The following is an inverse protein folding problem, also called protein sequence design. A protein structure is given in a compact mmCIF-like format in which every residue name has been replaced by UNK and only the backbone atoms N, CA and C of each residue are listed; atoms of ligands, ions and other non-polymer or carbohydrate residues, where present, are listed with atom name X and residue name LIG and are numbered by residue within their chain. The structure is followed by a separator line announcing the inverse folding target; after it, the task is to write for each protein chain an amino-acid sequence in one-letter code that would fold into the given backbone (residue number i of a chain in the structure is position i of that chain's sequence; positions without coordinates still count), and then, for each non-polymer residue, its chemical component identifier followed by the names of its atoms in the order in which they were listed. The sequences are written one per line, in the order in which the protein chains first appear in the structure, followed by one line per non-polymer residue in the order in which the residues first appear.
data_IF_234796512608
#
_entry.id   IF_234796512608
#
_cell.length_a   1.000
_cell.length_b   1.000
_cell.length_c   1.000
_cell.angle_alpha   90.00
_cell.angle_beta   90.00
_cell.angle_gamma   90.00
#
_symmetry.space_group_name_H-M   'P 1'
#
loop_
_entity.id
_entity.type
_entity.pdbx_description
1 polymer ?
#
# COMPACT_ATOMS: atom_id res chain seq x y z
N UNK A 1 -37.07 13.10 10.78
CA UNK A 1 -36.64 12.25 10.19
C UNK A 1 -35.75 11.68 9.88
N UNK A 2 -34.57 10.81 11.14
CA UNK A 2 -33.10 10.90 10.84
C UNK A 2 -32.73 9.58 9.95
N UNK A 3 -32.73 9.40 8.73
CA UNK A 3 -32.08 8.46 8.30
C UNK A 3 -31.05 7.60 8.47
N UNK A 4 -30.93 7.06 9.33
CA UNK A 4 -29.52 5.95 9.75
C UNK A 4 -29.50 5.24 8.60
N UNK A 5 -28.30 5.02 8.20
CA UNK A 5 -28.01 4.02 6.72
C UNK A 5 -27.09 2.77 7.08
N UNK A 6 -27.38 1.55 7.26
CA UNK A 6 -26.32 0.56 8.10
C UNK A 6 -25.39 0.18 6.57
N UNK A 7 -24.10 0.73 6.53
CA UNK A 7 -23.26 -0.42 5.31
C UNK A 7 -22.33 -1.16 6.16
N UNK A 8 -23.18 -2.46 5.75
CA UNK A 8 -22.49 -3.83 6.16
C UNK A 8 -21.11 -4.24 5.02
N UNK A 9 -21.45 -3.69 4.11
CA UNK A 9 -20.72 -4.51 3.20
C UNK A 9 -20.45 -3.46 1.63
N UNK A 10 -19.31 -3.91 1.53
CA UNK A 10 -18.56 -3.21 -0.19
C UNK A 10 -18.29 -4.45 -0.93
N UNK A 11 -18.80 -4.51 -2.65
CA UNK A 11 -18.05 -5.20 -3.20
C UNK A 11 -17.61 -4.75 -4.60
N UNK A 12 -16.80 -5.11 -5.06
CA UNK A 12 -15.70 -4.45 -6.52
C UNK A 12 -16.26 -5.84 -7.49
N UNK A 13 -16.12 -4.90 -8.06
CA UNK A 13 -16.80 -6.27 -9.92
C UNK A 13 -15.48 -6.51 -10.93
N UNK A 14 -15.30 -7.43 -11.29
CA UNK A 14 -13.51 -7.22 -11.83
C UNK A 14 -14.46 -6.98 -13.40
N UNK A 15 -13.63 -6.01 -13.87
CA UNK A 15 -13.53 -5.50 -15.45
C UNK A 15 -12.27 -6.40 -16.08
N UNK A 16 -12.35 -6.39 -17.44
CA UNK A 16 -11.51 -6.86 -18.24
C UNK A 16 -10.51 -7.55 -17.92
N UNK A 17 -11.81 -9.35 -17.27
CA UNK A 17 -10.51 -10.39 -17.18
C UNK A 17 -10.59 -11.23 -15.41
N UNK A 18 -10.35 -9.38 -15.13
CA UNK A 18 -10.16 -9.58 -13.06
C UNK A 18 -8.79 -9.40 -13.23
N UNK A 19 -8.60 -10.21 -11.50
CA UNK A 19 -6.71 -10.00 -11.34
C UNK A 19 -6.80 -11.41 -11.68
N UNK A 20 -5.47 -11.76 -12.33
CA UNK A 20 -4.59 -12.90 -12.89
C UNK A 20 -4.31 -13.52 -12.32
N UNK A 21 -3.87 -15.05 -12.49
CA UNK A 21 -2.93 -15.57 -11.66
C UNK A 21 -1.70 -15.14 -11.30
N UNK A 22 -1.28 -15.09 -9.71
CA UNK A 22 0.42 -13.99 -9.71
C UNK A 22 0.13 -12.96 -9.45
N UNK A 23 -1.01 -12.12 -9.87
CA UNK A 23 -1.39 -10.45 -9.57
C UNK A 23 -2.15 -10.43 -8.44
N UNK A 24 -1.81 -9.18 -7.72
CA UNK A 24 -2.42 -8.62 -6.99
C UNK A 24 -3.34 -7.34 -7.09
N UNK A 25 -4.05 -7.40 -6.81
CA UNK A 25 -5.51 -6.19 -6.77
C UNK A 25 -5.09 -5.27 -4.82
N UNK A 26 -5.12 -3.71 -4.95
CA UNK A 26 -5.55 -3.17 -3.58
C UNK A 26 -6.99 -3.07 -3.90
N UNK A 27 -8.13 -3.25 -2.46
CA UNK A 27 -9.14 -2.81 -2.89
C UNK A 27 -9.24 -1.45 -1.56
N UNK A 28 -9.58 -0.40 -2.24
CA UNK A 28 -9.55 1.04 -0.86
C UNK A 28 -11.37 1.36 -0.58
N UNK A 29 -11.27 1.68 0.58
CA UNK A 29 -12.52 1.74 1.05
C UNK A 29 -12.60 2.98 2.49
N UNK A 30 -13.51 3.79 2.96
CA UNK A 30 -13.30 4.61 3.72
C UNK A 30 -14.65 4.56 4.22
N UNK A 31 -14.50 4.30 5.77
CA UNK A 31 -15.50 4.17 6.33
C UNK A 31 -15.16 5.25 7.85
N UNK A 32 -16.23 5.70 8.78
CA UNK A 32 -16.39 6.31 10.33
C UNK A 32 -15.71 4.99 11.08
N UNK A 33 -14.51 5.57 12.16
CA UNK A 33 -14.30 4.68 13.08
C UNK A 33 -15.45 4.70 13.95
N UNK A 34 -15.68 3.50 14.79
CA UNK A 34 -15.96 3.81 15.87
C UNK A 34 -15.61 4.40 17.34
N UNK A 35 -16.81 5.18 17.60
CA UNK A 35 -16.20 5.70 18.78
C UNK A 35 -15.89 5.16 20.35
N UNK A 36 -15.64 4.05 20.30
CA UNK A 36 -14.25 3.48 21.28
C UNK A 36 -13.41 2.36 20.52
N UNK A 37 -12.31 2.06 21.20
CA UNK A 37 -11.36 1.21 20.71
C UNK A 37 -11.81 -0.26 20.77
N UNK A 38 -11.58 -0.57 19.32
CA UNK A 38 -11.81 -2.08 19.20
C UNK A 38 -10.89 -2.67 17.57
N UNK A 39 -10.79 -3.97 17.41
CA UNK A 39 -10.60 -4.97 16.79
C UNK A 39 -11.09 -5.31 15.54
N UNK A 40 -11.42 -4.34 14.74
CA UNK A 40 -12.36 -4.56 13.73
C UNK A 40 -12.16 -5.27 12.80
N UNK A 41 -12.61 -6.67 12.95
CA UNK A 41 -12.39 -7.57 11.83
C UNK A 41 -13.05 -7.67 10.25
N UNK A 42 -12.26 -7.87 9.54
CA UNK A 42 -12.72 -7.95 7.97
C UNK A 42 -12.79 -9.06 7.27
N UNK A 43 -13.72 -9.37 7.29
CA UNK A 43 -14.12 -10.60 6.33
C UNK A 43 -14.31 -10.50 4.88
N UNK A 44 -13.47 -10.69 3.94
CA UNK A 44 -13.58 -10.89 2.51
C UNK A 44 -14.03 -12.02 1.81
N UNK A 45 -15.07 -11.94 1.14
CA UNK A 45 -15.24 -13.16 -0.45
C UNK A 45 -14.74 -13.03 -1.55
N UNK A 46 -13.70 -13.91 -1.99
CA UNK A 46 -13.06 -13.78 -3.02
C UNK A 46 -13.82 -14.91 -4.03
N UNK A 47 -14.39 -14.62 -5.19
CA UNK A 47 -14.58 -15.16 -6.30
C UNK A 47 -14.33 -15.34 -7.30
N UNK A 48 -13.68 -16.26 -8.04
CA UNK A 48 -12.78 -16.80 -9.22
C UNK A 48 -13.84 -17.19 -10.35
N UNK A 49 -13.44 -16.79 -11.43
CA UNK A 49 -14.06 -17.04 -12.63
C UNK A 49 -14.60 -18.51 -13.29
N UNK A 50 -14.14 -19.60 -12.24
CA UNK A 50 -14.43 -20.98 -12.46
C UNK A 50 -15.69 -21.05 -11.42
N UNK A 51 -16.04 -19.95 -10.66
CA UNK A 51 -16.94 -20.15 -9.46
C UNK A 51 -16.30 -20.70 -8.54
N UNK A 52 -15.21 -20.54 -7.89
CA UNK A 52 -14.61 -21.25 -6.87
C UNK A 52 -14.49 -19.83 -5.77
N UNK A 53 -15.14 -19.98 -4.51
CA UNK A 53 -14.69 -19.29 -3.48
C UNK A 53 -13.96 -19.33 -2.53
N UNK A 54 -13.09 -18.39 -2.18
CA UNK A 54 -12.60 -18.49 -0.72
C UNK A 54 -12.90 -17.24 0.01
N UNK A 55 -13.87 -17.86 1.51
CA UNK A 55 -13.80 -16.96 2.03
C UNK A 55 -12.10 -17.14 3.19
N UNK A 56 -12.12 -15.51 3.66
CA UNK A 56 -10.93 -14.73 4.05
C UNK A 56 -11.89 -14.77 5.91
N UNK A 57 -12.34 -15.79 6.38
CA UNK A 57 -12.94 -15.58 7.43
C UNK A 57 -12.68 -15.97 8.55
N UNK A 58 -11.60 -17.05 8.59
CA UNK A 58 -10.68 -18.20 9.07
C UNK A 58 -10.29 -17.31 10.62
N UNK A 59 -9.73 -17.94 11.08
CA UNK A 59 -9.16 -17.42 12.80
C UNK A 59 -7.93 -17.02 12.21
N UNK A 60 -6.75 -16.86 13.06
CA UNK A 60 -5.48 -16.13 12.81
C UNK A 60 -4.94 -17.53 12.11
N UNK A 61 -5.02 -18.88 12.68
CA UNK A 61 -3.92 -20.15 12.21
C UNK A 61 -4.85 -20.76 11.25
N UNK A 62 -5.80 -20.18 10.72
CA UNK A 62 -6.39 -20.75 9.91
C UNK A 62 -5.72 -20.90 8.12
N UNK A 63 -6.02 -21.54 7.14
CA UNK A 63 -5.39 -21.48 6.09
C UNK A 63 -5.85 -20.10 5.26
N UNK A 64 -7.28 -19.29 5.74
CA UNK A 64 -7.69 -17.94 5.24
C UNK A 64 -7.85 -17.47 6.52
N UNK A 65 -7.21 -17.02 6.99
CA UNK A 65 -7.44 -16.29 8.28
C UNK A 65 -8.17 -14.34 7.57
N UNK A 66 -9.29 -14.37 8.11
CA UNK A 66 -9.87 -12.74 7.98
C UNK A 66 -8.82 -11.59 8.52
N UNK A 67 -8.56 -10.25 8.51
CA UNK A 67 -8.18 -9.53 8.57
C UNK A 67 -8.66 -8.69 9.67
N UNK A 68 -7.31 -8.30 10.70
CA UNK A 68 -7.87 -7.51 11.65
C UNK A 68 -7.22 -6.06 11.67
N UNK A 69 -7.90 -5.12 11.67
CA UNK A 69 -7.11 -3.91 12.26
C UNK A 69 -7.51 -3.14 13.25
N UNK A 70 -6.51 -2.95 14.38
CA UNK A 70 -6.75 -2.65 15.24
C UNK A 70 -6.80 -0.94 15.77
N UNK A 71 -8.24 -0.45 15.65
CA UNK A 71 -8.54 0.69 16.20
C UNK A 71 -8.27 1.21 17.48
N UNK A 72 -7.32 2.17 17.54
CA UNK A 72 -7.28 2.51 19.07
C UNK A 72 -7.21 3.85 19.28
N UNK A 73 -7.34 4.44 20.14
CA UNK A 73 -7.41 6.16 20.87
C UNK A 73 -6.51 6.84 19.80
N UNK A 74 -6.67 7.81 19.40
CA UNK A 74 -5.78 8.96 18.80
C UNK A 74 -4.98 9.55 20.26
N UNK A 75 -3.76 9.24 20.55
CA UNK A 75 -2.94 9.38 22.18
C UNK A 75 -2.26 10.90 21.31
N UNK A 76 -2.70 11.63 20.51
CA UNK A 76 -1.92 12.83 19.58
C UNK A 76 -2.49 13.78 19.53
N UNK A 77 -3.88 13.74 19.85
CA UNK A 77 -4.61 15.30 19.79
C UNK A 77 -4.72 16.14 21.26
N UNK A 78 -3.80 16.65 21.62
CA UNK A 78 -3.92 17.96 22.10
C UNK A 78 -4.55 19.19 21.17
N UNK A 79 -5.54 19.55 21.33
CA UNK A 79 -6.42 20.12 20.46
C UNK A 79 -6.03 21.46 20.37
N UNK A 80 -5.51 21.25 19.16
CA UNK A 80 -4.47 22.79 18.70
C UNK A 80 -5.96 22.71 17.56
N UNK A 81 -6.70 24.41 17.14
CA UNK A 81 -7.31 24.65 16.51
C UNK A 81 -7.51 24.05 15.18
N UNK A 82 -8.12 24.00 14.01
CA UNK A 82 -7.72 24.08 12.56
C UNK A 82 -6.98 25.10 12.17
N UNK A 83 -6.11 25.14 11.89
CA UNK A 83 -5.26 26.26 11.03
C UNK A 83 -5.71 26.05 9.61
N UNK A 84 -6.77 27.35 9.08
CA UNK A 84 -7.74 27.08 7.74
C UNK A 84 -6.21 27.38 7.14
N UNK A 85 -5.81 26.40 6.41
CA UNK A 85 -4.89 26.66 4.78
C UNK A 85 -5.57 27.50 3.67
N UNK A 86 -5.06 28.88 3.95
CA UNK A 86 -4.77 29.23 2.37
C UNK A 86 -4.17 28.34 1.30
N UNK A 87 -4.98 28.50 0.13
CA UNK A 87 -4.28 28.48 -0.87
C UNK A 87 -3.33 29.18 -1.34
N UNK A 88 -2.33 27.95 -1.74
CA UNK A 88 -1.32 28.79 -2.51
C UNK A 88 -0.34 27.39 -3.28
N UNK A 89 -1.17 27.96 -4.73
CA UNK A 89 -0.15 27.40 -6.01
C UNK A 89 0.58 26.31 -6.10
N UNK A 90 0.24 25.58 -7.18
CA UNK A 90 0.26 24.55 -7.79
C UNK A 90 2.09 24.73 -7.91
N UNK A 91 3.03 24.00 -8.30
CA UNK A 91 4.18 23.88 -8.82
C UNK A 91 4.47 22.34 -8.36
N UNK A 92 5.04 21.03 -9.92
CA UNK A 92 4.97 20.13 -10.44
C UNK A 92 6.26 19.67 -9.94
N UNK A 93 6.05 18.23 -9.17
CA UNK A 93 7.43 17.37 -9.68
C UNK A 93 8.86 17.31 -8.74
N UNK A 94 9.35 16.62 -7.57
CA UNK A 94 10.27 15.97 -7.99
C UNK A 94 10.01 15.26 -6.87
N UNK A 95 10.30 13.84 -7.01
CA UNK A 95 10.26 12.89 -5.93
C UNK A 95 11.88 13.03 -4.79
N UNK A 96 11.62 13.18 -3.82
CA UNK A 96 12.51 12.90 -2.92
C UNK A 96 12.73 11.62 -2.02
N UNK A 97 13.01 10.86 -2.35
CA UNK A 97 13.42 9.66 -1.97
C UNK A 97 14.06 9.63 -0.47
N UNK A 98 13.95 8.71 0.17
CA UNK A 98 14.63 9.34 1.61
C UNK A 98 16.02 8.70 1.44
N UNK A 99 16.55 9.49 2.47
CA UNK A 99 18.07 9.89 2.05
C UNK A 99 19.02 8.66 2.80
N UNK A 100 18.89 7.86 2.19
CA UNK A 100 20.31 6.40 2.43
C UNK A 100 21.41 6.96 1.66
N UNK A 101 22.90 7.06 1.65
CA UNK A 101 23.93 8.14 1.17
C UNK A 101 24.43 6.29 0.07
N UNK A 102 23.37 5.29 0.03
CA UNK A 102 23.85 4.03 -0.99
C UNK A 102 23.93 5.04 -2.14
N UNK A 103 23.33 5.30 -3.02
CA UNK A 103 23.20 5.70 -4.32
C UNK A 103 24.66 6.28 -5.04
N UNK A 104 25.25 7.00 -3.71
CA UNK A 104 26.37 7.94 -4.09
C UNK A 104 27.78 6.82 -4.50
N UNK A 105 28.00 6.35 -2.97
CA UNK A 105 28.43 5.22 -3.18
C UNK A 105 28.85 4.41 -4.37
N UNK A 106 27.42 3.52 -4.50
CA UNK A 106 27.58 2.68 -5.25
C UNK A 106 27.76 3.31 -7.40
N UNK A 107 27.59 4.35 -7.47
CA UNK A 107 27.79 5.31 -8.52
C UNK A 107 29.34 5.45 -8.90
N UNK A 108 30.13 5.43 -7.44
CA UNK A 108 31.66 5.89 -7.36
C UNK A 108 32.20 4.26 -7.82
N UNK A 109 31.60 3.27 -7.31
CA UNK A 109 32.20 1.82 -7.30
C UNK A 109 32.40 1.60 -9.00
N UNK A 110 30.86 1.70 -9.50
CA UNK A 110 30.12 1.01 -10.47
C UNK A 110 31.57 2.23 -11.69
N UNK A 111 31.67 3.36 -11.34
CA UNK A 111 32.38 4.29 -12.30
C UNK A 111 33.79 3.62 -12.61
N UNK A 112 34.15 3.03 -11.23
CA UNK A 112 36.17 2.36 -11.54
C UNK A 112 36.04 1.04 -11.81
N UNK A 113 35.17 0.33 -11.70
CA UNK A 113 35.24 -0.77 -12.21
C UNK A 113 34.47 -0.56 -13.75
N UNK A 114 34.25 -0.14 -14.47
CA UNK A 114 33.92 0.55 -15.91
C UNK A 114 34.97 0.79 -16.60
N UNK A 115 35.94 1.68 -15.91
CA UNK A 115 37.49 2.03 -16.13
C UNK A 115 38.21 0.75 -16.61
N UNK A 116 38.14 -0.02 -15.29
CA UNK A 116 39.07 -1.04 -15.22
C UNK A 116 38.75 -2.15 -16.02
N UNK A 117 37.63 -2.26 -16.67
CA UNK A 117 37.34 -3.66 -17.53
C UNK A 117 37.20 -2.66 -19.06
N UNK A 118 37.19 -1.38 -19.26
CA UNK A 118 37.61 -1.15 -20.37
C UNK A 118 39.33 -1.08 -20.44
N UNK A 119 39.90 -0.81 -19.69
CA UNK A 119 41.52 -1.13 -19.99
C UNK A 119 41.88 -2.85 -20.16
N UNK A 120 40.98 -3.40 -19.25
CA UNK A 120 41.36 -4.97 -19.45
C UNK A 120 40.77 -5.69 -20.86
N UNK A 121 39.89 -5.04 -21.63
CA UNK A 121 39.51 -5.32 -22.92
C UNK A 121 40.64 -4.72 -24.28
N UNK A 122 40.82 -3.33 -23.68
CA UNK A 122 41.96 -2.83 -24.39
C UNK A 122 43.50 -4.18 -24.32
N UNK A 123 43.52 -4.54 -23.26
CA UNK A 123 45.15 -5.15 -23.04
C UNK A 123 44.62 -6.50 -23.55
N UNK A 124 43.51 -7.00 -23.77
CA UNK A 124 43.39 -8.43 -23.84
C UNK A 124 43.18 -8.46 -25.94
N UNK A 125 43.29 -7.57 -26.33
CA UNK A 125 42.99 -7.25 -27.74
C UNK A 125 44.64 -6.75 -28.59
N UNK A 126 45.67 -7.05 -27.60
CA UNK A 126 46.65 -6.94 -28.03
C UNK A 126 47.28 -8.17 -27.95
#
# INVERSE_FOLDING_TARGET
MEIKLHFTSVTWSAQNGGILAGQFQQFVFMVKNPDSEVNGAWDPYQYYKDGSIIEWTGDEKSEAPHSITNIVKDTTVKAEPAKTTKDETVKEDTEKSNSSNTPLVMSIVAAVLSVIALLIAILRKK
#
